data_IF_434672555151
#
_entry.id   IF_434672555151
#
_cell.length_a   1.000
_cell.length_b   1.000
_cell.length_c   1.000
_cell.angle_alpha   90.00
_cell.angle_beta   90.00
_cell.angle_gamma   90.00
#
_symmetry.space_group_name_H-M   'P 1'
#
loop_
_entity.id
_entity.type
_entity.pdbx_description
1 polymer ?
#
# COMPACT_ATOMS: atom_id res chain seq x y z
N UNK A 1 15.20 -1.54 -8.10
CA UNK A 1 15.13 -0.94 -7.11
C UNK A 1 14.33 -1.74 -6.43
N UNK A 2 14.94 -2.03 -4.96
CA UNK A 2 14.52 -2.85 -3.98
C UNK A 2 13.74 -2.14 -2.81
N UNK A 3 12.65 -2.74 -2.68
CA UNK A 3 11.83 -1.52 -1.74
C UNK A 3 12.17 -2.45 -0.24
N UNK A 4 12.42 -1.61 0.36
CA UNK A 4 12.65 -2.47 1.60
C UNK A 4 11.74 -1.86 3.12
N UNK A 5 11.26 -3.12 3.52
CA UNK A 5 10.05 -2.52 4.49
C UNK A 5 10.52 -2.55 5.63
N UNK A 6 10.08 -1.27 6.06
CA UNK A 6 10.84 -1.25 8.31
C UNK A 6 9.63 -2.20 8.90
N UNK A 7 10.49 -2.34 9.86
CA UNK A 7 9.51 -3.54 10.45
C UNK A 7 9.30 -2.92 12.09
N UNK A 8 10.07 -2.07 12.30
CA UNK A 8 10.03 -1.16 13.49
C UNK A 8 8.92 0.05 13.40
N UNK A 9 8.31 0.71 14.10
CA UNK A 9 7.63 1.86 14.49
C UNK A 9 8.25 2.80 15.19
N UNK A 10 7.69 4.15 15.37
CA UNK A 10 7.92 5.50 15.64
C UNK A 10 8.16 4.95 17.03
N UNK A 11 8.82 5.18 18.17
CA UNK A 11 8.56 5.02 19.39
C UNK A 11 9.15 3.55 20.24
N UNK A 12 8.94 2.43 19.18
CA UNK A 12 9.76 0.79 19.72
C UNK A 12 11.49 1.18 20.20
N UNK A 13 11.74 0.61 21.49
CA UNK A 13 13.12 0.04 21.79
C UNK A 13 13.47 -1.15 21.69
N UNK A 14 14.70 -0.35 20.33
CA UNK A 14 15.79 -1.19 19.23
C UNK A 14 16.74 -1.93 20.33
N UNK A 15 17.09 -3.07 20.64
CA UNK A 15 18.54 -3.12 20.68
C UNK A 15 19.86 -3.27 19.31
N UNK A 16 20.96 -3.70 19.91
CA UNK A 16 21.92 -4.17 19.07
C UNK A 16 22.25 -5.26 18.42
N UNK A 17 21.98 -5.56 17.57
CA UNK A 17 21.35 -6.81 16.30
C UNK A 17 19.71 -6.84 16.08
N UNK A 18 18.81 -6.19 16.57
CA UNK A 18 17.18 -6.45 15.76
C UNK A 18 17.49 -5.65 14.55
N UNK A 19 16.32 -6.47 13.72
CA UNK A 19 16.96 -5.95 12.20
C UNK A 19 15.51 -4.89 12.11
N UNK A 20 16.08 -3.68 11.59
CA UNK A 20 15.15 -2.70 11.55
C UNK A 20 14.04 -2.87 9.94
N UNK A 21 14.57 -3.37 9.16
CA UNK A 21 14.34 -3.17 7.51
C UNK A 21 14.29 -4.67 7.09
N UNK A 22 13.20 -4.94 6.41
CA UNK A 22 13.10 -6.32 5.67
C UNK A 22 13.16 -6.54 4.10
N UNK A 23 13.82 -7.22 3.69
CA UNK A 23 13.53 -6.78 1.86
C UNK A 23 11.80 -8.27 1.62
N UNK A 24 11.79 -8.07 0.56
CA UNK A 24 10.20 -8.98 0.04
C UNK A 24 10.62 -10.26 0.17
N UNK A 25 11.90 -10.68 0.32
CA UNK A 25 12.16 -12.62 -0.06
C UNK A 25 12.62 -12.46 1.35
N UNK A 26 12.59 -11.86 2.43
CA UNK A 26 13.49 -12.12 3.52
C UNK A 26 12.48 -12.03 4.77
N UNK A 27 12.60 -12.95 6.53
CA UNK A 27 11.49 -13.12 7.08
C UNK A 27 13.00 -13.48 8.19
N UNK A 28 12.43 -12.29 9.15
CA UNK A 28 13.54 -12.50 10.18
C UNK A 28 14.76 -12.40 10.15
N UNK A 29 15.29 -11.36 8.95
CA UNK A 29 16.76 -11.27 8.81
C UNK A 29 16.93 -12.73 7.89
N UNK A 30 16.15 -13.54 7.52
CA UNK A 30 16.69 -15.00 6.86
C UNK A 30 16.11 -14.72 5.34
N UNK A 31 16.68 -15.29 3.92
CA UNK A 31 16.17 -15.13 2.85
C UNK A 31 15.43 -16.53 2.73
N UNK A 32 14.00 -16.26 2.53
CA UNK A 32 12.56 -16.70 2.49
C UNK A 32 12.01 -16.91 0.97
N UNK A 33 13.06 -17.31 0.08
CA UNK A 33 12.51 -17.18 -1.30
C UNK A 33 11.86 -18.66 -1.94
N UNK A 34 11.44 -19.67 -1.00
CA UNK A 34 11.09 -20.73 -1.30
C UNK A 34 10.47 -21.61 0.05
N UNK A 35 9.68 -22.97 -0.39
CA UNK A 35 9.24 -23.48 0.94
C UNK A 35 9.77 -25.14 1.09
N UNK A 36 10.14 -25.34 2.37
CA UNK A 36 10.38 -26.59 2.47
C UNK A 36 9.33 -27.68 1.68
N UNK A 37 10.08 -28.46 0.71
CA UNK A 37 8.78 -29.63 0.68
C UNK A 37 9.59 -31.32 0.71
N UNK A 38 8.98 -31.85 1.05
CA UNK A 38 9.05 -33.65 0.80
C UNK A 38 9.30 -34.05 -0.25
N UNK A 39 10.87 -34.22 -0.90
CA UNK A 39 11.76 -34.83 -1.75
C UNK A 39 11.97 -36.04 -1.74
N UNK A 40 11.57 -36.58 -3.20
CA UNK A 40 12.02 -38.46 -3.13
C UNK A 40 12.96 -38.00 -4.82
N UNK A 41 13.71 -38.80 -4.38
CA UNK A 41 14.64 -39.11 -5.61
C UNK A 41 14.48 -40.67 -6.15
N UNK A 42 13.70 -40.58 -7.22
CA UNK A 42 13.30 -41.67 -8.10
C UNK A 42 13.08 -41.89 -9.01
N UNK A 43 13.80 -42.37 -10.00
CA UNK A 43 12.79 -42.44 -11.80
C UNK A 43 11.19 -43.03 -11.07
N UNK A 44 10.05 -41.92 -11.75
CA UNK A 44 8.70 -41.92 -12.07
C UNK A 44 8.19 -42.41 -13.57
N UNK A 45 7.75 -43.36 -13.57
CA UNK A 45 7.11 -43.08 -14.90
C UNK A 45 7.55 -43.17 -16.25
N UNK A 46 8.94 -42.35 -16.51
CA UNK A 46 9.49 -41.80 -16.90
C UNK A 46 9.20 -40.06 -17.17
N UNK A 47 8.36 -39.65 -16.41
CA UNK A 47 7.67 -38.33 -16.93
C UNK A 47 8.95 -37.56 -15.69
N UNK A 48 9.64 -37.72 -14.80
CA UNK A 48 10.96 -36.53 -14.72
C UNK A 48 12.21 -37.40 -15.36
N UNK A 49 12.47 -37.74 -16.62
CA UNK A 49 12.97 -37.66 -17.19
C UNK A 49 14.43 -36.68 -17.00
N UNK A 50 15.44 -37.00 -17.26
CA UNK A 50 16.20 -35.33 -17.51
C UNK A 50 15.90 -34.82 -15.88
N UNK A 51 15.65 -33.54 -16.49
CA UNK A 51 15.60 -32.32 -15.33
C UNK A 51 14.11 -32.40 -15.34
N UNK A 52 13.69 -32.88 -15.45
CA UNK A 52 12.09 -32.75 -15.75
C UNK A 52 11.10 -33.30 -13.80
N UNK A 53 10.78 -32.57 -13.62
CA UNK A 53 10.29 -32.19 -11.93
C UNK A 53 8.31 -32.57 -12.06
N UNK A 54 8.42 -33.81 -11.24
CA UNK A 54 6.80 -33.82 -10.61
C UNK A 54 6.47 -33.57 -9.60
N UNK A 55 5.02 -32.97 -9.54
CA UNK A 55 4.77 -32.20 -8.24
C UNK A 55 3.64 -32.57 -7.80
N UNK A 56 3.37 -32.72 -6.89
CA UNK A 56 2.30 -33.22 -5.89
C UNK A 56 0.95 -31.97 -6.16
N UNK A 57 -0.55 -32.31 -6.52
CA UNK A 57 -1.57 -31.50 -6.43
C UNK A 57 -1.74 -30.73 -5.08
N UNK A 58 -0.83 -30.98 -4.29
CA UNK A 58 -0.91 -30.65 -2.72
C UNK A 58 -0.86 -29.03 -3.14
N UNK A 59 1.02 -29.35 -3.69
CA UNK A 59 1.55 -27.74 -3.80
C UNK A 59 0.91 -26.59 -4.58
N UNK A 60 -0.38 -26.98 -5.18
CA UNK A 60 -0.76 -26.10 -5.99
C UNK A 60 -1.95 -26.04 -5.69
N UNK A 61 -3.30 -26.79 -5.03
CA UNK A 61 -3.99 -26.67 -3.96
C UNK A 61 -3.91 -25.63 -3.00
N UNK A 62 -2.72 -26.14 -1.96
CA UNK A 62 -2.79 -25.56 -0.78
C UNK A 62 -1.66 -24.10 -1.22
N UNK A 63 -1.57 -23.24 -1.92
CA UNK A 63 -0.87 -22.00 -2.68
C UNK A 63 0.42 -22.11 -1.97
N UNK A 64 1.35 -23.80 -1.96
CA UNK A 64 2.88 -23.89 -1.24
C UNK A 64 3.67 -22.90 -2.23
N UNK A 65 3.92 -22.90 -3.24
CA UNK A 65 4.34 -22.27 -4.01
C UNK A 65 3.71 -21.01 -4.88
N UNK A 66 2.78 -20.53 -4.46
CA UNK A 66 2.39 -19.32 -5.14
C UNK A 66 2.68 -18.30 -4.77
N UNK A 67 2.96 -17.05 -6.10
CA UNK A 67 3.18 -15.83 -5.95
C UNK A 67 1.97 -14.86 -6.23
N UNK A 68 1.98 -13.90 -5.50
CA UNK A 68 1.26 -12.45 -5.88
C UNK A 68 2.16 -11.53 -6.37
N UNK A 69 1.74 -10.99 -7.37
CA UNK A 69 1.95 -9.87 -8.16
C UNK A 69 1.40 -8.85 -7.99
N UNK A 70 2.00 -7.61 -7.93
CA UNK A 70 1.44 -6.20 -7.98
C UNK A 70 1.97 -5.53 -9.40
N UNK A 71 1.19 -5.02 -10.03
CA UNK A 71 1.89 -4.70 -11.10
C UNK A 71 1.23 -3.23 -11.44
N UNK A 72 2.24 -1.96 -11.52
CA UNK A 72 1.80 -0.54 -11.97
C UNK A 72 0.91 -0.52 -12.94
N UNK A 73 0.25 0.29 -13.63
CA UNK A 73 -0.32 1.07 -14.83
C UNK A 73 -0.40 2.48 -14.63
N UNK A 74 0.52 2.92 -15.50
CA UNK A 74 -0.09 4.46 -15.53
C UNK A 74 -0.01 4.93 -16.68
N UNK A 75 -1.26 6.25 -16.63
CA UNK A 75 -1.80 6.74 -17.75
C UNK A 75 -1.28 8.16 -17.36
N UNK A 76 -0.57 9.23 -18.07
CA UNK A 76 -0.57 10.57 -18.09
C UNK A 76 -1.64 10.76 -19.04
N UNK A 77 -1.79 12.69 -18.72
CA UNK A 77 -3.27 13.64 -19.43
C UNK A 77 -2.18 14.47 -19.36
N UNK A 78 -1.98 15.06 -20.75
CA UNK A 78 -0.93 16.32 -21.36
C UNK A 78 -1.95 16.93 -22.05
N UNK A 79 -1.26 18.02 -21.95
CA UNK A 79 -1.77 19.34 -22.93
C UNK A 79 -1.19 19.28 -24.31
N UNK A 80 -2.03 18.80 -25.25
CA UNK A 80 -1.79 19.09 -26.96
C UNK A 80 -1.68 20.07 -27.37
N UNK A 81 -1.01 20.68 -28.62
CA UNK A 81 -1.19 21.61 -29.11
C UNK A 81 -2.60 21.77 -29.87
N UNK A 82 -3.32 20.19 -30.07
CA UNK A 82 -4.78 20.04 -30.55
C UNK A 82 -5.78 20.73 -29.65
N UNK A 83 -5.57 21.05 -28.29
CA UNK A 83 -6.49 20.50 -26.83
C UNK A 83 -6.22 19.63 -25.72
N UNK A 84 -6.60 20.44 -24.56
CA UNK A 84 -6.00 19.51 -23.33
C UNK A 84 -6.73 17.74 -23.46
N UNK A 85 -5.98 16.81 -23.38
CA UNK A 85 -6.12 15.43 -22.88
C UNK A 85 -7.21 15.30 -21.42
N UNK A 86 -8.16 14.41 -21.98
CA UNK A 86 -9.25 14.28 -20.40
C UNK A 86 -9.31 12.81 -20.36
N UNK A 87 -9.46 12.62 -19.03
CA UNK A 87 -10.02 11.20 -18.14
C UNK A 87 -11.43 11.25 -18.29
N UNK A 88 -11.68 10.24 -19.32
CA UNK A 88 -13.43 9.87 -18.98
C UNK A 88 -13.97 8.62 -19.07
N UNK A 89 -15.14 8.17 -18.67
CA UNK A 89 -15.42 6.89 -18.75
C UNK A 89 -16.63 6.87 -20.17
N UNK A 90 -16.57 8.41 -20.77
CA UNK A 90 -17.71 8.26 -21.88
C UNK A 90 -16.47 8.58 -22.97
N UNK A 91 -15.97 7.32 -23.57
CA UNK A 91 -15.37 6.69 -24.79
C UNK A 91 -16.00 6.75 -25.90
N UNK A 92 -15.23 7.28 -27.19
CA UNK A 92 -16.34 7.01 -28.53
C UNK A 92 -16.07 5.82 -28.93
N UNK A 93 -16.72 4.72 -29.56
CA UNK A 93 -16.77 3.16 -29.97
C UNK A 93 -16.59 2.14 -29.04
N UNK A 94 -16.75 2.43 -28.14
CA UNK A 94 -16.81 1.66 -26.94
C UNK A 94 -18.51 1.23 -26.37
N UNK A 95 -18.41 -0.04 -26.22
CA UNK A 95 -19.81 -0.87 -25.58
C UNK A 95 -19.55 -0.33 -23.61
N UNK A 96 -21.01 -0.17 -23.52
CA UNK A 96 -21.44 0.21 -22.44
C UNK A 96 -21.07 -1.18 -20.87
N UNK A 97 -20.75 -2.21 -21.68
CA UNK A 97 -20.32 -3.60 -21.02
C UNK A 97 -18.39 -3.27 -20.36
N UNK A 98 -18.22 -2.42 -21.86
CA UNK A 98 -16.94 -2.25 -21.69
C UNK A 98 -16.01 -1.01 -20.71
N UNK A 99 -17.09 -0.22 -20.47
CA UNK A 99 -16.96 0.49 -19.10
C UNK A 99 -17.71 0.80 -18.19
N UNK A 100 -18.36 -0.26 -17.98
CA UNK A 100 -18.78 -0.36 -16.75
C UNK A 100 -18.26 -0.86 -15.28
N UNK A 101 -17.35 -0.67 -15.18
CA UNK A 101 -15.98 -0.80 -13.98
C UNK A 101 -15.57 0.30 -14.12
N UNK A 102 -16.09 1.14 -14.69
CA UNK A 102 -15.26 2.65 -15.07
C UNK A 102 -15.90 3.47 -14.15
N UNK A 103 -14.83 4.66 -12.91
CA UNK A 103 -15.95 5.71 -12.41
C UNK A 103 -15.96 6.72 -13.59
N UNK A 104 -16.90 8.06 -12.61
CA UNK A 104 -17.32 9.13 -13.89
C UNK A 104 -15.76 9.58 -14.65
N UNK A 105 -14.81 9.68 -13.76
CA UNK A 105 -13.19 10.13 -14.31
C UNK A 105 -12.54 8.93 -15.02
N UNK A 106 -13.17 8.37 -15.40
CA UNK A 106 -12.70 7.06 -16.20
C UNK A 106 -11.75 6.03 -16.05
N UNK A 107 -11.77 5.71 -14.06
CA UNK A 107 -10.66 5.09 -13.42
C UNK A 107 -11.52 4.06 -13.18
N UNK A 108 -10.92 2.59 -13.65
CA UNK A 108 -11.15 1.42 -12.88
C UNK A 108 -11.64 1.25 -11.76
N UNK A 109 -12.79 0.88 -10.97
CA UNK A 109 -13.23 0.95 -9.53
C UNK A 109 -12.19 -0.37 -8.53
N UNK A 110 -11.83 0.15 -7.53
CA UNK A 110 -11.19 -0.77 -6.57
C UNK A 110 -12.06 -2.09 -6.25
N UNK A 111 -11.41 -3.15 -6.18
CA UNK A 111 -11.83 -4.66 -6.51
C UNK A 111 -12.67 -5.29 -8.32
N UNK A 112 -12.42 -4.58 -9.13
CA UNK A 112 -12.99 -5.19 -10.35
C UNK A 112 -11.89 -5.87 -10.63
N UNK A 113 -12.32 -6.85 -11.60
CA UNK A 113 -11.73 -8.23 -12.02
C UNK A 113 -11.43 -7.44 -13.62
N UNK A 114 -10.28 -7.51 -13.63
CA UNK A 114 -9.59 -6.93 -15.07
C UNK A 114 -9.19 -8.19 -15.95
N UNK A 115 -9.74 -8.55 -16.85
CA UNK A 115 -9.23 -9.49 -18.16
C UNK A 115 -8.95 -8.29 -19.39
N UNK A 116 -7.76 -9.87 -20.06
CA UNK A 116 -7.52 -8.87 -21.36
C UNK A 116 -8.09 -8.01 -22.05
N UNK A 117 -7.82 -7.39 -22.17
CA UNK A 117 -8.90 -6.07 -23.40
C UNK A 117 -9.78 -5.46 -22.96
N UNK A 118 -9.98 -5.34 -21.19
CA UNK A 118 -10.77 -4.26 -20.64
C UNK A 118 -9.91 -3.45 -20.60
N UNK A 119 -10.86 -2.19 -20.32
CA UNK A 119 -10.34 -0.50 -20.22
C UNK A 119 -9.96 -0.05 -18.84
N UNK A 120 -8.37 0.01 -17.94
CA UNK A 120 -7.99 0.29 -17.24
C UNK A 120 -8.64 1.64 -16.67
N UNK A 121 -8.00 2.97 -17.73
CA UNK A 121 -7.94 4.45 -17.63
C UNK A 121 -8.83 4.57 -19.00
N UNK A 122 -9.97 5.41 -19.21
CA UNK A 122 -10.47 5.81 -20.21
C UNK A 122 -9.81 7.13 -20.46
N UNK A 123 -9.14 7.42 -21.76
CA UNK A 123 -8.83 8.54 -22.05
C UNK A 123 -9.15 8.94 -23.22
N UNK A 124 -9.40 10.23 -23.61
CA UNK A 124 -9.75 10.87 -25.04
C UNK A 124 -9.06 11.74 -25.35
N UNK A 125 -8.18 11.24 -26.22
CA UNK A 125 -7.48 12.99 -27.28
C UNK A 125 -8.04 13.50 -27.85
N UNK A 126 -8.15 15.13 -28.34
CA UNK A 126 -8.84 15.90 -29.65
C UNK A 126 -8.40 15.29 -30.77
N UNK A 127 -8.86 15.26 -32.14
CA UNK A 127 -8.41 15.13 -32.90
C UNK A 127 -8.02 16.76 -33.45
N UNK A 128 -7.14 16.93 -34.78
CA UNK A 128 -7.43 18.06 -35.05
C UNK A 128 -8.46 18.54 -35.90
N UNK A 129 -8.79 19.70 -35.87
CA UNK A 129 -9.43 20.21 -37.01
C UNK A 129 -9.37 19.86 -38.34
N UNK A 130 -9.76 18.79 -38.95
CA UNK A 130 -9.88 18.53 -40.04
C UNK A 130 -11.23 18.26 -40.96
N UNK A 131 -11.15 19.28 -42.34
CA UNK A 131 -13.12 18.78 -42.89
C UNK A 131 -13.23 17.55 -42.15
N UNK A 132 -14.18 17.38 -41.61
CA UNK A 132 -15.02 15.61 -41.60
C UNK A 132 -15.23 15.36 -42.87
N UNK A 133 -14.63 14.05 -42.96
CA UNK A 133 -15.09 12.68 -44.19
C UNK A 133 -16.64 12.63 -43.85
N UNK A 134 -17.23 12.05 -45.21
CA UNK A 134 -18.69 11.77 -45.10
C UNK A 134 -19.15 10.77 -43.82
N UNK A 135 -17.80 9.84 -43.75
CA UNK A 135 -18.15 9.22 -42.90
C UNK A 135 -18.31 9.70 -41.40
N UNK A 136 -17.17 10.08 -41.07
CA UNK A 136 -17.31 10.77 -39.68
C UNK A 136 -18.67 11.70 -39.47
N UNK A 137 -19.03 12.80 -40.66
CA UNK A 137 -20.23 13.31 -40.87
C UNK A 137 -21.82 12.42 -40.03
N UNK A 138 -21.42 11.05 -40.93
CA UNK A 138 -22.21 9.54 -40.54
C UNK A 138 -22.47 9.22 -39.40
N UNK A 139 -20.94 9.34 -38.35
CA UNK A 139 -20.57 8.48 -37.41
C UNK A 139 -20.78 9.66 -36.14
N UNK A 140 -21.01 11.14 -36.24
CA UNK A 140 -21.59 12.14 -35.30
C UNK A 140 -22.69 11.95 -35.45
N UNK A 141 -23.26 12.24 -36.60
CA UNK A 141 -25.03 11.57 -36.41
C UNK A 141 -25.87 10.67 -35.98
N UNK A 142 -24.83 9.86 -35.42
CA UNK A 142 -25.35 8.43 -34.82
C UNK A 142 -24.82 8.16 -33.40
N UNK A 143 -23.99 8.82 -33.18
CA UNK A 143 -22.96 8.75 -31.56
C UNK A 143 -22.98 10.00 -30.99
N UNK A 144 -23.29 11.27 -31.81
CA UNK A 144 -23.43 12.09 -30.88
C UNK A 144 -21.98 13.32 -31.51
N UNK A 145 -21.73 15.03 -31.72
CA UNK A 145 -20.60 15.44 -32.04
C UNK A 145 -19.37 14.79 -31.21
N UNK A 146 -19.28 14.30 -30.40
CA UNK A 146 -18.22 13.93 -29.33
C UNK A 146 -17.57 12.77 -30.10
N UNK A 147 -18.27 12.21 -31.43
CA UNK A 147 -17.46 10.89 -31.59
C UNK A 147 -16.61 11.24 -33.01
N UNK A 148 -16.40 12.53 -33.69
CA UNK A 148 -15.67 12.75 -34.52
C UNK A 148 -14.76 13.68 -34.02
N UNK A 149 -14.85 14.24 -32.53
CA UNK A 149 -13.98 15.26 -32.37
C UNK A 149 -12.49 14.77 -31.27
N UNK A 150 -12.56 13.66 -31.24
CA UNK A 150 -11.49 12.48 -30.17
C UNK A 150 -11.75 11.76 -30.66
N UNK A 151 -10.15 10.65 -29.84
CA UNK A 151 -9.93 9.68 -30.51
C UNK A 151 -9.36 8.90 -28.85
N UNK A 152 -9.94 7.85 -28.89
CA UNK A 152 -9.55 6.79 -28.10
C UNK A 152 -8.16 6.30 -27.83
N UNK A 153 -7.59 7.18 -26.54
CA UNK A 153 -6.37 6.83 -26.22
C UNK A 153 -6.25 5.99 -24.73
N UNK A 154 -6.90 5.39 -24.16
CA UNK A 154 -7.54 4.84 -23.29
C UNK A 154 -6.29 3.18 -23.26
N UNK A 155 -5.92 3.41 -21.45
CA UNK A 155 -5.18 2.40 -21.49
C UNK A 155 -5.87 0.72 -21.22
N UNK A 156 -5.90 0.20 -21.83
CA UNK A 156 -6.17 -1.57 -21.87
C UNK A 156 -5.45 -2.19 -21.48
N UNK A 157 -5.93 -3.66 -20.71
CA UNK A 157 -5.51 -4.37 -19.88
C UNK A 157 -4.75 -5.49 -21.36
N UNK A 158 -3.36 -5.59 -21.38
CA UNK A 158 -2.79 -6.68 -21.88
C UNK A 158 -3.33 -7.69 -22.77
N UNK A 159 -2.96 -9.13 -23.02
CA UNK A 159 -3.46 -10.22 -23.49
C UNK A 159 -2.97 -11.01 -22.50
N UNK A 160 -1.83 -10.83 -21.25
CA UNK A 160 -1.70 -12.11 -20.25
C UNK A 160 -1.93 -11.10 -18.82
N UNK A 161 -3.12 -9.97 -18.60
CA UNK A 161 -3.16 -9.09 -17.84
C UNK A 161 -4.26 -10.14 -17.54
N UNK A 162 -4.49 -10.71 -16.06
CA UNK A 162 -5.67 -11.28 -15.20
C UNK A 162 -5.42 -10.87 -13.81
N UNK A 163 -6.20 -9.93 -13.16
CA UNK A 163 -5.60 -9.99 -11.59
C UNK A 163 -7.40 -8.76 -11.11
N UNK A 164 -6.66 -8.35 -10.23
CA UNK A 164 -8.00 -7.66 -9.29
C UNK A 164 -7.03 -6.38 -9.20
N UNK A 165 -7.90 -5.39 -9.34
CA UNK A 165 -8.03 -3.73 -8.95
C UNK A 165 -7.45 -3.81 -7.80
N UNK A 166 -6.33 -3.22 -6.33
CA UNK A 166 -6.42 -3.07 -5.23
C UNK A 166 -5.89 -1.66 -5.11
N UNK A 167 -5.98 -1.29 -6.02
CA UNK A 167 -5.70 0.64 -5.66
C UNK A 167 -5.88 0.94 -6.79
N UNK A 168 -5.97 2.61 -7.01
CA UNK A 168 -6.15 3.89 -7.66
C UNK A 168 -5.34 4.98 -7.14
N UNK A 169 -4.91 5.75 -7.98
CA UNK A 169 -4.79 7.14 -7.53
C UNK A 169 -4.48 8.32 -8.65
N UNK A 170 -4.96 9.01 -8.48
CA UNK A 170 -5.45 10.06 -9.57
C UNK A 170 -4.55 11.36 -8.98
N UNK A 171 -3.12 11.82 -9.44
CA UNK A 171 -2.50 12.97 -9.12
C UNK A 171 -3.24 13.69 -10.17
N UNK A 172 -2.91 15.16 -10.17
CA UNK A 172 -3.34 16.36 -10.38
C UNK A 172 -3.23 17.60 -9.73
N UNK A 173 -2.67 18.28 -10.91
CA UNK A 173 -1.70 19.84 -10.97
C UNK A 173 -2.26 20.40 -10.69
N UNK A 174 -2.56 21.29 -9.77
CA UNK A 174 -3.44 22.37 -9.06
C UNK A 174 -3.74 23.32 -10.89
N UNK A 175 -4.75 23.11 -11.59
CA UNK A 175 -5.09 24.31 -13.07
C UNK A 175 -5.93 25.52 -12.19
N UNK A 176 -5.51 26.58 -12.38
CA UNK A 176 -6.20 27.73 -11.71
C UNK A 176 -7.55 28.13 -12.79
N UNK A 177 -8.47 26.96 -13.14
CA UNK A 177 -9.29 27.23 -13.45
C UNK A 177 -10.61 27.44 -12.60
N UNK A 178 -11.79 28.20 -13.12
CA UNK A 178 -12.49 28.70 -12.02
C UNK A 178 -13.54 27.22 -11.39
N UNK A 179 -13.50 26.08 -11.68
CA UNK A 179 -14.20 25.03 -11.48
C UNK A 179 -13.76 24.33 -10.28
N UNK A 180 -12.19 24.18 -10.76
CA UNK A 180 -11.32 23.73 -9.05
C UNK A 180 -11.76 24.87 -7.80
N UNK A 181 -11.86 25.72 -8.12
CA UNK A 181 -12.35 26.82 -7.17
C UNK A 181 -13.95 26.39 -6.39
N UNK A 182 -14.35 26.10 -6.77
CA UNK A 182 -15.50 25.53 -6.07
C UNK A 182 -15.30 23.93 -5.53
N UNK A 183 -14.87 22.64 -5.84
CA UNK A 183 -14.83 21.83 -4.83
C UNK A 183 -13.61 22.38 -3.95
N UNK A 184 -12.65 23.13 -4.15
CA UNK A 184 -12.00 23.39 -3.41
C UNK A 184 -12.44 24.37 -1.67
N UNK A 185 -13.21 25.07 -2.28
CA UNK A 185 -14.38 26.16 -1.29
C UNK A 185 -15.10 24.77 -0.43
N UNK A 186 -15.53 24.09 -1.33
CA UNK A 186 -16.07 22.90 -0.50
C UNK A 186 -15.46 22.15 0.78
N UNK A 187 -14.38 22.12 0.51
CA UNK A 187 -13.15 20.48 1.68
C UNK A 187 -12.42 21.74 1.97
N UNK A 188 -12.06 22.56 2.13
CA UNK A 188 -11.36 23.56 2.85
C UNK A 188 -12.35 23.80 4.35
N UNK A 189 -13.55 24.41 4.51
CA UNK A 189 -14.07 24.26 5.83
C UNK A 189 -14.63 23.22 6.51
N UNK A 190 -14.61 21.98 5.71
CA UNK A 190 -14.48 20.61 6.35
C UNK A 190 -13.03 20.36 7.21
N UNK A 191 -12.27 20.73 6.73
CA UNK A 191 -10.95 20.23 6.75
C UNK A 191 -10.65 21.59 8.42
N UNK A 192 -11.03 22.40 8.15
CA UNK A 192 -10.97 23.07 9.49
C UNK A 192 -12.26 23.16 10.62
N UNK A 193 -13.40 22.58 10.37
CA UNK A 193 -14.13 22.02 10.96
C UNK A 193 -13.34 20.54 11.70
N UNK A 194 -13.02 19.83 10.98
CA UNK A 194 -12.01 18.39 11.59
C UNK A 194 -11.18 18.76 12.79
N UNK A 195 -10.75 19.56 12.13
CA UNK A 195 -9.73 20.41 13.28
C UNK A 195 -9.49 21.01 14.11
N UNK A 196 -11.22 21.90 14.58
CA UNK A 196 -11.58 22.86 15.33
C UNK A 196 -12.06 21.54 16.31
N UNK A 197 -12.61 20.37 15.43
CA UNK A 197 -13.14 18.98 16.89
C UNK A 197 -11.69 18.70 17.24
N UNK A 198 -10.50 18.00 16.83
CA UNK A 198 -9.78 17.86 17.36
C UNK A 198 -8.79 18.62 18.49
N UNK A 199 -9.12 19.69 17.71
CA UNK A 199 -8.42 20.84 18.83
C UNK A 199 -8.87 20.78 20.21
N UNK A 200 -10.57 21.00 19.98
CA UNK A 200 -11.89 21.32 21.62
C UNK A 200 -11.47 20.22 22.28
N UNK A 201 -11.28 18.39 21.31
CA UNK A 201 -11.10 17.72 22.40
C UNK A 201 -9.39 17.52 23.08
N UNK A 202 -8.58 18.08 22.26
CA UNK A 202 -7.39 18.24 22.58
C UNK A 202 -7.07 19.34 24.44
N UNK A 203 -7.94 20.24 23.84
CA UNK A 203 -8.25 21.38 25.43
C UNK A 203 -9.11 20.85 26.01
N UNK A 204 -10.22 19.97 26.22
CA UNK A 204 -11.03 19.19 26.75
C UNK A 204 -10.09 18.46 28.04
N UNK A 205 -9.34 17.43 27.13
CA UNK A 205 -8.29 16.50 28.41
C UNK A 205 -6.97 17.28 28.58
N UNK A 206 -6.60 18.55 28.23
CA UNK A 206 -5.95 19.60 29.44
C UNK A 206 -6.32 19.64 30.25
N UNK A 207 -8.05 20.61 30.21
CA UNK A 207 -8.59 21.17 31.10
C UNK A 207 -9.14 20.09 32.12
N UNK A 208 -9.28 18.89 32.06
CA UNK A 208 -9.44 17.92 32.67
C UNK A 208 -8.31 17.32 33.70
N UNK A 209 -7.31 17.15 32.85
CA UNK A 209 -6.16 17.37 33.92
C UNK A 209 -5.19 18.11 34.43
N UNK A 210 -5.68 19.71 34.05
CA UNK A 210 -5.24 20.64 35.14
C UNK A 210 -6.17 20.59 36.24
N UNK A 211 -7.80 20.95 36.06
CA UNK A 211 -8.67 20.27 37.30
C UNK A 211 -7.67 19.46 38.22
N UNK A 212 -7.67 18.21 38.04
CA UNK A 212 -7.02 17.17 38.87
C UNK A 212 -5.74 17.66 39.56
N UNK A 213 -4.59 18.15 38.70
CA UNK A 213 -3.64 18.65 39.99
C UNK A 213 -3.98 20.48 40.54
N UNK A 214 -5.26 20.97 40.29
CA UNK A 214 -5.19 22.35 40.75
C UNK A 214 -6.55 22.13 41.96
N UNK A 215 -7.03 21.08 41.79
CA UNK A 215 -8.00 20.81 42.75
C UNK A 215 -7.67 21.08 44.17
N UNK A 216 -8.07 21.96 45.23
CA UNK A 216 -8.15 22.35 46.25
C UNK A 216 -7.29 23.93 46.52
N UNK A 217 -6.43 24.03 45.19
CA UNK A 217 -5.50 25.35 45.07
C UNK A 217 -6.03 26.46 45.07
N UNK A 218 -5.23 27.46 45.03
CA UNK A 218 -5.75 28.79 44.69
C UNK A 218 -4.84 29.18 43.41
N UNK A 219 -4.92 30.12 42.70
CA UNK A 219 -4.07 30.72 41.65
C UNK A 219 -3.10 31.62 42.80
N UNK A 220 -1.64 31.88 42.32
CA UNK A 220 -0.78 32.76 42.40
C UNK A 220 -0.53 33.61 41.55
N UNK A 221 -1.58 34.02 40.51
CA UNK A 221 -1.77 34.84 39.47
C UNK A 221 -1.00 34.29 38.19
N UNK A 222 -1.70 34.14 37.39
CA UNK A 222 -1.17 32.99 36.38
C UNK A 222 -1.46 34.38 34.63
N UNK A 223 -0.22 34.70 34.60
CA UNK A 223 0.07 35.49 33.22
C UNK A 223 0.39 35.38 31.89
N UNK A 224 0.00 36.08 30.82
CA UNK A 224 1.16 35.79 29.89
C UNK A 224 2.23 36.14 29.68
N UNK A 225 2.75 35.58 28.47
CA UNK A 225 3.95 36.09 28.12
C UNK A 225 4.77 38.06 28.10
N UNK A 226 3.11 38.63 28.07
CA UNK A 226 3.23 40.28 28.01
C UNK A 226 3.32 40.75 29.44
N UNK A 227 3.14 39.65 30.23
CA UNK A 227 2.85 39.99 31.97
C UNK A 227 1.54 40.47 32.17
N UNK A 228 0.86 39.98 31.41
CA UNK A 228 -0.82 40.88 31.88
C UNK A 228 -1.77 39.61 32.56
N UNK A 229 -2.17 39.72 33.69
CA UNK A 229 -3.12 38.57 34.33
C UNK A 229 -3.75 37.76 33.95
N UNK A 230 -3.96 37.08 33.42
CA UNK A 230 -4.78 35.89 32.95
C UNK A 230 -5.71 35.55 33.98
N UNK A 231 -5.00 34.87 34.80
CA UNK A 231 -6.14 34.76 36.21
C UNK A 231 -5.54 35.50 37.65
N UNK A 232 -6.11 35.82 38.24
CA UNK A 232 -5.89 36.82 39.23
C UNK A 232 -5.48 36.06 40.38
N UNK A 233 -4.71 36.37 41.43
CA UNK A 233 -4.17 36.03 42.65
C UNK A 233 -5.18 35.63 43.58
N UNK A 234 -5.48 34.09 43.94
CA UNK A 234 -6.18 34.57 45.10
C UNK A 234 -7.88 33.32 44.30
N UNK A 235 -7.78 33.50 42.88
CA UNK A 235 -8.84 32.91 42.26
C UNK A 235 -9.11 31.16 42.52
N UNK A 236 -9.79 30.82 42.36
CA UNK A 236 -9.86 29.33 42.74
C UNK A 236 -9.70 28.89 40.91
N UNK A 237 -9.46 27.60 40.85
CA UNK A 237 -9.16 27.10 39.65
C UNK A 237 -10.83 26.23 39.54
N UNK A 238 -11.49 26.75 38.44
CA UNK A 238 -12.52 25.85 37.75
C UNK A 238 -12.82 25.62 36.38
N UNK A 239 -13.28 24.61 36.01
CA UNK A 239 -13.33 24.67 34.48
C UNK A 239 -13.73 26.17 33.64
N UNK A 240 -14.35 26.61 34.07
CA UNK A 240 -14.76 27.95 33.37
C UNK A 240 -13.56 28.63 33.47
N UNK A 241 -12.94 29.11 34.21
CA UNK A 241 -11.45 29.49 34.52
C UNK A 241 -10.72 29.27 33.75
N UNK A 242 -10.38 27.94 33.68
CA UNK A 242 -9.51 27.04 32.46
C UNK A 242 -9.81 27.06 31.50
N UNK A 243 -11.05 27.18 30.95
CA UNK A 243 -11.50 27.03 29.23
C UNK A 243 -11.31 28.90 28.52
N UNK A 244 -11.15 29.75 29.98
CA UNK A 244 -10.87 31.39 29.10
C UNK A 244 -9.22 31.47 28.85
N UNK A 245 -8.34 30.31 29.25
CA UNK A 245 -6.93 30.50 28.96
C UNK A 245 -6.62 30.26 27.97
N UNK A 246 -5.97 31.17 27.09
CA UNK A 246 -5.18 30.64 25.80
C UNK A 246 -3.55 30.24 26.75
N UNK A 247 -4.07 29.04 26.27
CA UNK A 247 -2.62 28.37 26.30
C UNK A 247 -1.46 28.37 25.63
N UNK A 248 -1.07 28.83 24.47
CA UNK A 248 0.03 29.23 24.03
C UNK A 248 0.14 30.61 24.21
N UNK A 249 -0.37 31.34 24.72
CA UNK A 249 0.43 32.51 25.11
C UNK A 249 0.38 32.51 26.63
N UNK A 250 0.10 31.82 27.44
CA UNK A 250 0.79 31.72 29.07
C UNK A 250 1.65 31.03 29.44
N UNK A 251 2.39 32.09 30.31
CA UNK A 251 3.68 31.58 30.96
C UNK A 251 3.30 30.32 31.92
N UNK A 252 3.86 29.53 31.53
CA UNK A 252 4.02 27.93 32.74
C UNK A 252 4.88 28.15 34.28
N UNK A 253 4.67 29.17 34.31
CA UNK A 253 5.23 29.77 36.03
C UNK A 253 4.67 29.23 37.02
N UNK A 254 4.67 29.44 38.15
CA UNK A 254 4.13 29.22 39.42
C UNK A 254 2.74 29.65 39.70
N UNK A 255 2.12 28.90 38.96
CA UNK A 255 0.81 29.32 39.18
C UNK A 255 -0.45 28.33 40.05
N UNK A 256 0.40 27.50 41.49
CA UNK A 256 0.07 27.37 43.03
C UNK A 256 1.37 27.67 43.86
N UNK A 257 1.21 27.12 44.96
CA UNK A 257 2.02 27.47 46.07
C UNK A 257 2.83 26.13 46.21
N UNK A 258 2.56 24.91 45.08
CA UNK A 258 3.44 23.83 45.58
C UNK A 258 3.91 23.54 44.27
N UNK A 259 5.04 23.02 44.43
CA UNK A 259 6.40 23.67 43.42
C UNK A 259 6.27 21.85 42.50
N UNK A 260 6.01 20.78 43.43
CA UNK A 260 6.50 19.76 42.73
C UNK A 260 4.49 19.96 40.93
N UNK A 261 3.46 20.22 42.37
CA UNK A 261 2.31 20.28 41.11
C UNK A 261 2.80 21.73 40.06
N UNK A 262 3.50 22.52 40.25
CA UNK A 262 3.85 23.51 39.10
C UNK A 262 4.51 22.89 37.84
N UNK A 263 5.41 21.82 38.68
CA UNK A 263 6.51 21.03 37.91
C UNK A 263 5.55 19.91 36.53
N UNK A 264 4.14 19.35 37.26
CA UNK A 264 3.52 18.19 36.67
C UNK A 264 2.75 19.41 35.29
N UNK A 265 2.19 20.54 36.14
CA UNK A 265 1.51 21.66 35.19
C UNK A 265 1.95 21.80 33.98
N UNK A 266 3.53 22.41 34.25
CA UNK A 266 4.25 22.63 33.39
C UNK A 266 4.57 21.73 32.36
N UNK A 267 5.05 20.40 32.52
CA UNK A 267 4.81 19.57 31.80
C UNK A 267 3.53 18.79 31.26
N UNK A 268 2.47 19.41 31.29
CA UNK A 268 1.32 19.16 30.79
C UNK A 268 0.81 19.92 29.28
N UNK A 269 1.08 21.12 30.00
CA UNK A 269 1.24 22.04 28.91
C UNK A 269 2.15 21.82 28.18
N UNK A 270 3.70 22.05 28.39
CA UNK A 270 4.21 21.79 27.13
C UNK A 270 4.12 20.13 26.20
N UNK A 271 3.52 19.32 26.97
CA UNK A 271 2.73 18.24 26.02
C UNK A 271 1.71 18.61 24.87
N UNK A 272 0.69 19.91 25.95
CA UNK A 272 -0.67 19.78 24.53
C UNK A 272 0.20 20.98 23.85
N UNK A 273 0.89 21.56 23.84
CA UNK A 273 1.71 22.95 22.84
C UNK A 273 2.34 21.53 21.77
N UNK A 274 2.99 20.89 22.50
CA UNK A 274 3.47 20.04 21.79
C UNK A 274 2.47 19.14 20.79
N UNK A 275 1.70 18.44 21.03
CA UNK A 275 0.24 18.22 20.24
C UNK A 275 -0.50 19.46 19.84
N UNK A 276 -0.65 20.53 19.77
CA UNK A 276 -1.53 21.69 19.34
C UNK A 276 -0.53 21.73 17.81
N UNK A 277 1.24 21.84 17.63
CA UNK A 277 1.69 22.27 16.86
C UNK A 277 1.79 21.28 15.65
N UNK A 278 1.58 19.61 16.66
CA UNK A 278 1.79 18.91 15.40
C UNK A 278 0.71 18.72 14.53
N UNK A 279 -0.89 19.17 15.26
CA UNK A 279 -2.19 19.45 14.51
C UNK A 279 -2.13 20.71 13.43
N UNK A 280 -1.59 21.73 13.94
CA UNK A 280 -1.20 22.74 12.95
C UNK A 280 -0.63 22.79 11.97
N UNK A 281 0.65 22.24 12.26
CA UNK A 281 1.42 21.96 11.23
C UNK A 281 0.20 20.91 10.39
N UNK A 282 -0.06 19.86 10.43
CA UNK A 282 -0.96 18.82 9.77
C UNK A 282 -1.90 19.57 8.67
N UNK A 283 -2.52 21.07 9.20
CA UNK A 283 -3.54 21.56 8.93
C UNK A 283 -3.21 21.90 7.74
N UNK A 284 -1.58 23.17 8.12
CA UNK A 284 -1.60 23.09 6.68
C UNK A 284 -0.69 22.82 5.64
N UNK A 285 -0.26 21.81 5.77
CA UNK A 285 0.27 21.30 5.34
C UNK A 285 -1.26 20.54 4.31
N UNK A 286 -2.24 19.85 5.17
CA UNK A 286 -3.17 19.43 3.96
C UNK A 286 -3.47 20.47 3.50
N UNK A 287 -3.93 21.74 3.99
CA UNK A 287 -4.17 23.17 2.93
C UNK A 287 -3.20 23.58 2.23
N UNK A 288 -1.76 22.92 2.36
CA UNK A 288 -1.00 23.50 1.30
C UNK A 288 -0.88 22.20 -0.03
N UNK A 289 -1.34 21.27 0.24
CA UNK A 289 -1.42 20.00 -0.48
C UNK A 289 -2.72 20.58 -1.53
N UNK A 290 -3.73 20.56 -0.79
CA UNK A 290 -4.70 21.38 -1.71
C UNK A 290 -4.88 22.30 -2.50
N UNK A 291 -4.19 23.63 -2.50
CA UNK A 291 -3.90 24.82 -2.76
C UNK A 291 -2.74 24.61 -4.28
N UNK A 292 -2.04 23.61 -4.05
CA UNK A 292 -0.49 23.98 -5.07
C UNK A 292 -0.87 22.24 -5.49
N UNK A 293 -1.52 21.33 -5.35
CA UNK A 293 -1.57 20.46 -6.11
C UNK A 293 -0.51 18.87 -5.74
N UNK A 294 -0.60 18.24 -6.56
CA UNK A 294 0.22 17.64 -6.88
C UNK A 294 1.71 17.54 -7.74
N UNK A 295 3.11 17.21 -7.27
CA UNK A 295 4.19 17.74 -8.28
C UNK A 295 4.07 16.87 -9.25
N UNK A 296 3.70 17.20 -10.29
CA UNK A 296 3.97 16.20 -11.71
C UNK A 296 4.99 17.30 -12.34
N UNK A 297 5.74 15.93 -13.27
CA UNK A 297 6.44 16.59 -14.99
C UNK A 297 6.06 17.31 -15.40
N UNK A 298 6.93 18.20 -15.90
CA UNK A 298 6.68 19.53 -17.08
C UNK A 298 5.87 18.83 -17.86
N UNK A 299 4.69 19.61 -18.27
CA UNK A 299 3.61 18.81 -19.79
C UNK A 299 2.18 18.18 -19.40
N UNK A 300 2.48 17.69 -17.70
CA UNK A 300 1.51 16.26 -17.33
C UNK A 300 0.55 17.30 -16.79
N UNK A 301 -0.29 17.40 -16.63
CA UNK A 301 -1.62 18.16 -15.91
C UNK A 301 -2.14 16.62 -15.32
N UNK A 302 -2.50 15.45 -15.28
CA UNK A 302 -2.89 14.53 -14.38
C UNK A 302 -2.36 13.71 -14.68
N UNK A 303 -2.37 12.40 -14.20
CA UNK A 303 -1.74 10.78 -14.02
C UNK A 303 -2.54 10.56 -13.15
N UNK A 304 -3.27 9.06 -13.94
CA UNK A 304 -4.03 7.68 -12.95
C UNK A 304 -2.96 6.64 -13.19
N UNK A 305 -2.96 5.96 -11.93
CA UNK A 305 -2.01 5.13 -11.54
C UNK A 305 -2.93 3.83 -11.06
N UNK A 306 -3.38 2.60 -11.80
CA UNK A 306 -3.91 1.52 -11.02
C UNK A 306 -2.70 0.37 -10.84
N UNK A 307 -2.91 0.04 -9.81
CA UNK A 307 -2.08 -1.05 -9.13
C UNK A 307 -3.17 -2.43 -8.95
N UNK A 308 -2.59 -3.01 -9.95
CA UNK A 308 -3.33 -4.88 -10.57
C UNK A 308 -2.66 -5.92 -9.50
N UNK A 309 -3.05 -6.46 -8.72
CA UNK A 309 -2.69 -7.83 -8.11
C UNK A 309 -3.20 -8.87 -8.59
N UNK A 310 -2.37 -9.95 -9.54
CA UNK A 310 -2.75 -10.99 -9.70
C UNK A 310 -1.79 -12.38 -9.01
N UNK A 311 -2.55 -13.23 -8.47
CA UNK A 311 -1.81 -14.76 -8.42
C UNK A 311 -1.64 -15.52 -9.05
N UNK A 312 -0.25 -16.19 -9.14
CA UNK A 312 0.00 -17.32 -10.47
C UNK A 312 0.99 -17.73 -9.32
N UNK A 313 0.12 -19.22 -9.91
CA UNK A 313 -0.16 -20.97 -9.16
C UNK A 313 1.15 -21.26 -10.13
N UNK A 314 1.73 -22.14 -10.04
CA UNK A 314 2.60 -23.00 -10.19
C UNK A 314 2.15 -23.99 -10.94
N UNK A 315 2.68 -24.30 -12.45
CA UNK A 315 1.94 -24.76 -13.98
C UNK A 315 2.68 -25.94 -14.18
N UNK A 316 2.25 -26.46 -15.06
CA UNK A 316 2.84 -27.36 -16.13
C UNK A 316 3.72 -26.52 -17.23
N UNK A 317 5.52 -26.84 -17.34
CA UNK A 317 5.99 -25.98 -18.35
C UNK A 317 6.89 -24.85 -17.03
N UNK A 318 6.19 -24.64 -15.85
CA UNK A 318 7.10 -23.42 -15.02
C UNK A 318 8.35 -23.90 -14.62
N UNK A 319 9.27 -23.36 -14.37
CA UNK A 319 11.18 -23.65 -14.31
C UNK A 319 11.26 -23.60 -12.60
N UNK A 320 11.75 -24.67 -11.82
CA UNK A 320 11.47 -24.41 -10.47
C UNK A 320 13.71 -24.83 -10.06
N UNK A 321 13.51 -24.74 -8.71
CA UNK A 321 15.25 -24.56 -8.78
C UNK A 321 15.38 -25.21 -6.97
N UNK A 322 16.33 -26.15 -6.75
CA UNK A 322 16.49 -25.67 -5.54
C UNK A 322 17.77 -24.96 -5.33
N UNK A 323 18.53 -25.12 -4.26
CA UNK A 323 19.64 -23.90 -3.56
C UNK A 323 21.04 -25.09 -4.02
N UNK A 324 20.94 -25.46 -4.63
CA UNK A 324 22.34 -26.29 -5.23
C UNK A 324 22.85 -26.07 -6.73
N UNK A 325 21.89 -25.53 -7.20
CA UNK A 325 22.43 -25.76 -8.56
C UNK A 325 21.22 -26.75 -9.24
N UNK A 326 20.57 -27.04 -8.66
CA UNK A 326 19.36 -28.29 -9.04
C UNK A 326 18.47 -27.30 -9.78
N UNK A 327 18.31 -27.14 -10.98
CA UNK A 327 17.26 -26.68 -11.73
C UNK A 327 16.12 -27.82 -12.73
N UNK A 328 15.22 -27.39 -12.75
CA UNK A 328 13.95 -28.44 -13.78
C UNK A 328 13.05 -27.63 -13.75
N UNK A 329 12.23 -28.74 -15.12
CA UNK A 329 10.52 -27.83 -15.21
C UNK A 329 9.83 -28.85 -14.79
N UNK A 330 8.61 -28.19 -14.23
CA UNK A 330 7.73 -29.01 -14.24
C UNK A 330 6.76 -29.84 -15.14
N UNK A 331 6.77 -30.86 -14.70
CA UNK A 331 6.47 -32.10 -16.36
C UNK A 331 5.10 -32.33 -16.14
N UNK A 332 4.82 -32.47 -14.60
CA UNK A 332 3.71 -32.75 -14.39
C UNK A 332 3.03 -33.00 -12.94
N UNK A 333 1.14 -32.47 -12.80
CA UNK A 333 1.23 -32.14 -11.67
C UNK A 333 0.82 -33.75 -11.25
N UNK A 334 0.82 -34.13 -10.63
CA UNK A 334 0.13 -35.72 -9.75
C UNK A 334 -1.18 -35.50 -8.42
N UNK A 335 -1.92 -35.69 -8.62
CA UNK A 335 -2.74 -36.15 -7.78
C UNK A 335 -2.33 -36.71 -6.26
N UNK A 336 -2.51 -36.53 -4.89
CA UNK A 336 -2.06 -37.06 -4.08
C UNK A 336 -2.03 -38.36 -3.83
N UNK A 337 -3.32 -38.61 -4.51
CA UNK A 337 -3.24 -40.58 -4.12
C UNK A 337 -2.56 -41.14 -5.20
N UNK A 338 -1.94 -40.80 -6.02
CA UNK A 338 -1.00 -41.13 -6.96
C UNK A 338 0.43 -41.05 -6.88
N UNK A 339 0.76 -39.81 -6.14
CA UNK A 339 2.14 -39.92 -5.71
C UNK A 339 2.89 -41.04 -4.68
N UNK A 340 3.83 -41.20 -4.85
CA UNK A 340 4.59 -42.05 -3.74
C UNK A 340 4.90 -41.43 -2.39
N UNK A 341 4.79 -41.97 -1.78
CA UNK A 341 4.59 -42.30 -0.24
C UNK A 341 5.43 -42.78 0.99
N UNK A 342 5.12 -42.40 2.28
CA UNK A 342 6.32 -43.54 3.19
C UNK A 342 5.58 -44.20 3.50
N UNK A 343 6.34 -44.84 4.18
CA UNK A 343 5.65 -45.95 5.02
C UNK A 343 4.53 -45.68 5.94
N UNK A 344 4.43 -44.67 6.58
CA UNK A 344 3.73 -43.89 7.32
C UNK A 344 2.39 -43.67 6.43
N UNK A 345 2.51 -43.43 5.21
CA UNK A 345 1.26 -43.20 4.16
C UNK A 345 1.74 -41.73 3.59
N UNK A 346 2.43 -40.99 4.60
CA UNK A 346 2.33 -39.66 3.65
C UNK A 346 3.24 -39.07 2.45
N UNK A 347 2.05 -38.48 1.60
CA UNK A 347 3.10 -38.44 0.36
C UNK A 347 3.65 -37.72 0.40
N UNK A 348 4.83 -37.95 -0.79
CA UNK A 348 5.94 -37.04 -1.36
C UNK A 348 5.32 -35.61 -1.80
N UNK A 349 5.64 -34.41 -1.56
CA UNK A 349 5.79 -33.44 -2.68
C UNK A 349 6.02 -32.97 -3.81
N UNK A 350 7.45 -33.91 -4.41
CA UNK A 350 8.15 -33.18 -5.30
C UNK A 350 8.89 -34.70 -5.63
N UNK A 351 9.21 -35.00 -7.03
CA UNK A 351 9.89 -36.71 -7.26
C UNK A 351 11.16 -35.98 -8.27
N UNK A 352 12.28 -36.35 -8.34
CA UNK A 352 13.10 -35.58 -8.99
C UNK A 352 13.84 -36.68 -9.10
N UNK A 353 15.03 -36.77 -10.54
CA UNK A 353 15.78 -37.22 -10.87
C UNK A 353 16.82 -37.95 -10.40
N UNK A 354 16.97 -39.06 -9.87
CA UNK A 354 18.36 -39.27 -9.18
C UNK A 354 19.37 -39.38 -10.07
N UNK A 355 18.92 -39.63 -11.54
CA UNK A 355 20.38 -39.43 -12.37
C UNK A 355 21.00 -38.10 -12.92
N UNK A 356 20.61 -37.02 -12.20
CA UNK A 356 20.98 -35.89 -12.35
C UNK A 356 21.95 -35.03 -11.19
N UNK A 357 22.60 -36.09 -10.10
CA UNK A 357 23.03 -35.89 -9.11
C UNK A 357 24.60 -36.01 -9.00
N UNK A 358 24.81 -37.45 -10.22
CA UNK A 358 25.92 -37.86 -9.77
C UNK A 358 26.98 -37.29 -11.21
N UNK A 359 25.99 -36.86 -12.20
CA UNK A 359 26.72 -36.24 -13.41
C UNK A 359 26.72 -34.77 -13.31
N UNK A 360 26.07 -33.91 -12.44
CA UNK A 360 26.84 -32.63 -11.81
C UNK A 360 27.07 -32.31 -10.25
N UNK A 361 27.96 -33.30 -9.86
CA UNK A 361 28.44 -33.68 -8.88
C UNK A 361 27.97 -32.23 -7.53
N UNK A 362 26.78 -32.07 -7.35
CA UNK A 362 26.06 -31.38 -6.56
C UNK A 362 25.05 -32.10 -5.57
N UNK A 363 26.06 -32.39 -4.62
CA UNK A 363 25.54 -33.75 -3.68
C UNK A 363 25.00 -32.66 -2.27
N UNK A 364 25.12 -31.59 -2.31
CA UNK A 364 24.61 -30.75 -1.40
C UNK A 364 23.30 -31.02 -1.19
N UNK A 365 22.25 -31.05 -2.03
CA UNK A 365 21.08 -31.50 -2.45
C UNK A 365 20.59 -32.84 -1.61
N UNK A 366 21.36 -33.84 -1.77
CA UNK A 366 21.23 -35.02 -0.89
C UNK A 366 21.56 -34.38 0.65
N UNK A 367 22.74 -33.79 0.91
CA UNK A 367 22.52 -33.65 2.75
C UNK A 367 21.61 -32.99 2.89
N UNK A 368 21.36 -32.17 2.12
CA UNK A 368 19.98 -30.92 2.95
C UNK A 368 18.93 -32.15 3.17
N UNK A 369 18.31 -33.11 1.74
CA UNK A 369 17.55 -33.81 1.66
C UNK A 369 17.37 -34.58 3.08
N UNK A 370 18.51 -35.32 3.55
CA UNK A 370 18.88 -36.86 4.44
C UNK A 370 18.85 -35.61 5.76
N UNK A 371 19.58 -34.73 6.03
CA UNK A 371 19.18 -33.57 7.25
C UNK A 371 18.28 -33.02 7.16
N UNK A 372 17.46 -32.34 6.44
CA UNK A 372 15.70 -31.82 6.96
C UNK A 372 15.08 -33.00 7.23
N UNK A 373 14.95 -34.19 6.40
CA UNK A 373 13.89 -35.78 6.81
C UNK A 373 14.61 -35.94 8.56
N UNK A 374 15.55 -35.94 9.27
CA UNK A 374 16.25 -36.33 10.46
C UNK A 374 15.82 -34.94 11.07
N UNK A 375 15.47 -33.72 11.31
CA UNK A 375 15.19 -32.27 11.51
C UNK A 375 13.77 -32.61 11.92
N UNK A 376 13.10 -33.53 10.99
CA UNK A 376 11.42 -32.97 10.82
C UNK A 376 10.65 -34.31 11.56
N UNK A 377 11.43 -35.27 11.88
CA UNK A 377 11.55 -36.29 12.50
C UNK A 377 11.93 -36.16 14.25
N UNK A 378 12.96 -35.21 14.32
CA UNK A 378 13.31 -34.73 15.61
C UNK A 378 12.37 -33.83 16.13
N UNK A 379 11.83 -33.25 15.43
CA UNK A 379 10.96 -31.92 15.37
C UNK A 379 12.19 -30.71 15.77
N UNK A 380 12.57 -30.77 15.12
CA UNK A 380 14.23 -29.89 15.57
C UNK A 380 14.10 -28.04 14.79
N UNK A 381 13.39 -27.26 15.00
CA UNK A 381 13.44 -25.84 14.40
C UNK A 381 14.69 -25.34 13.95
N UNK A 382 15.85 -25.75 14.41
CA UNK A 382 16.95 -25.53 13.67
C UNK A 382 16.41 -25.97 12.04
N UNK A 383 16.60 -27.34 12.11
CA UNK A 383 16.55 -27.91 10.69
C UNK A 383 16.05 -27.63 9.71
N UNK A 384 14.34 -26.74 10.72
CA UNK A 384 13.22 -26.89 9.65
C UNK A 384 13.54 -25.38 9.15
N UNK A 385 14.00 -24.18 10.26
CA UNK A 385 13.65 -22.96 9.57
C UNK A 385 15.06 -22.78 8.63
N UNK A 386 16.47 -23.14 9.09
CA UNK A 386 17.84 -22.86 8.87
C UNK A 386 17.81 -23.22 7.59
N UNK A 387 18.51 -22.73 6.40
CA UNK A 387 19.08 -23.56 5.24
C UNK A 387 20.76 -23.09 5.70
N UNK A 388 21.03 -24.26 5.85
CA UNK A 388 22.83 -24.54 6.10
C UNK A 388 23.34 -24.25 4.70
#
# INVERSE_FOLDING_TARGET
TIDLRPICHKGDRVKAGDILTEGYSTENGELALGRNLKVAFMPWKGYNYEDAIVLNERVVREDILTSVHVDEYSLEVRETKRGMEELTSDIPNVSEDATKDLDERGIIRIGAQVNPGDIMIGKITPKGESDPSPEEKLLRAIFGDKAGDVKDASLKATPSLKGVVIGTNLFSRAIKKKKSKLSDKAILPKLDEEYEEKMNGLKAILIDKLLVLTQGKVSQGVKDFMGTDVVSKGTKFTQAVLNKIDYTTVQVSKWTTDAAKNELIRATIINYLKKYKEYDAELRRKKFDISIGDELPSGIVQMAKVYIAKKRKISVGDKMAGRHGNKGIVSRIVRQEDMPFLADGTPVDIVLNPLGVPSRMNLGQIFETVLGWAGAELLSLIHISEPT
#
